data_IF_438307238538
#
_entry.id   IF_438307238538
#
_cell.length_a   1.000
_cell.length_b   1.000
_cell.length_c   1.000
_cell.angle_alpha   90.00
_cell.angle_beta   90.00
_cell.angle_gamma   90.00
#
_symmetry.space_group_name_H-M   'P 1'
#
loop_
_entity.id
_entity.type
_entity.pdbx_description
1 polymer ?
#
# COMPACT_ATOMS: atom_id res chain seq x y z
N UNK A 1 14.10 -12.94 -1.75
CA UNK A 1 13.67 -11.60 -2.55
C UNK A 1 14.22 -12.65 -3.61
N UNK A 2 13.65 -11.30 -4.94
CA UNK A 2 14.44 -12.32 -6.11
C UNK A 2 15.79 -12.02 -6.72
N UNK A 3 16.42 -13.56 -6.67
CA UNK A 3 18.18 -13.33 -7.15
C UNK A 3 18.43 -11.99 -7.52
N UNK A 4 19.61 -11.44 -7.00
CA UNK A 4 20.30 -10.07 -7.89
C UNK A 4 21.00 -10.65 -8.54
N UNK A 5 21.37 -11.10 -9.84
CA UNK A 5 21.98 -11.29 -10.80
C UNK A 5 22.81 -10.04 -11.18
N UNK A 6 24.19 -10.59 -10.76
CA UNK A 6 25.49 -9.81 -10.85
C UNK A 6 25.76 -10.18 -12.52
N UNK A 7 25.56 -8.89 -13.35
CA UNK A 7 26.02 -9.52 -14.98
C UNK A 7 27.99 -9.66 -14.57
N UNK A 8 27.92 -10.31 -15.63
CA UNK A 8 29.59 -10.96 -15.72
C UNK A 8 30.07 -9.51 -17.07
N UNK A 9 31.41 -8.60 -16.57
CA UNK A 9 31.47 -7.55 -17.29
C UNK A 9 31.64 -7.86 -18.69
N UNK A 10 31.36 -8.53 -19.55
CA UNK A 10 31.57 -7.85 -20.83
C UNK A 10 31.32 -6.50 -21.52
N UNK A 11 32.05 -5.63 -21.19
CA UNK A 11 31.81 -4.51 -21.59
C UNK A 11 31.11 -4.41 -23.00
N UNK A 12 30.21 -3.69 -23.39
CA UNK A 12 29.04 -3.18 -24.59
C UNK A 12 31.10 -2.75 -25.28
N UNK A 13 31.18 -3.29 -26.33
CA UNK A 13 31.93 -2.91 -27.29
C UNK A 13 31.95 -1.03 -28.50
N UNK A 14 30.59 -1.06 -28.14
CA UNK A 14 29.68 0.26 -28.96
C UNK A 14 29.39 0.88 -27.89
N UNK A 15 28.91 2.13 -28.07
CA UNK A 15 28.12 3.03 -27.30
C UNK A 15 26.79 3.04 -28.09
N UNK A 16 25.68 3.39 -27.61
CA UNK A 16 24.62 3.47 -27.92
C UNK A 16 24.04 4.33 -29.05
N UNK A 17 24.91 5.72 -29.06
CA UNK A 17 24.69 6.81 -29.86
C UNK A 17 25.50 6.14 -31.45
N UNK A 18 26.56 5.26 -31.16
CA UNK A 18 27.10 4.72 -32.59
C UNK A 18 26.42 4.01 -32.92
N UNK A 19 25.43 2.91 -32.13
CA UNK A 19 24.50 2.03 -32.79
C UNK A 19 23.81 2.72 -33.60
N UNK A 20 22.79 3.88 -33.08
CA UNK A 20 21.94 4.75 -34.03
C UNK A 20 22.31 5.56 -34.90
N UNK A 21 23.43 6.53 -35.17
CA UNK A 21 23.85 6.55 -36.22
C UNK A 21 24.12 5.65 -37.61
N UNK A 22 24.50 4.44 -36.99
CA UNK A 22 25.16 3.07 -37.90
C UNK A 22 23.96 2.99 -38.50
N UNK A 23 22.71 2.97 -37.71
CA UNK A 23 21.77 2.38 -38.73
C UNK A 23 20.56 3.02 -39.28
N UNK A 24 20.83 4.74 -38.94
CA UNK A 24 20.65 6.20 -39.55
C UNK A 24 21.27 6.08 -41.23
N UNK A 25 22.81 6.00 -41.36
CA UNK A 25 23.63 6.05 -42.52
C UNK A 25 23.02 4.42 -43.18
N UNK A 26 22.90 3.27 -42.78
CA UNK A 26 22.47 1.86 -43.30
C UNK A 26 21.46 2.96 -44.27
N UNK A 27 20.04 3.12 -43.14
CA UNK A 27 18.58 3.73 -43.63
C UNK A 27 18.82 4.94 -44.85
N UNK A 28 20.22 5.30 -44.79
CA UNK A 28 20.26 6.48 -45.53
C UNK A 28 21.08 5.71 -46.97
N UNK A 29 20.84 4.15 -47.05
CA UNK A 29 22.17 3.96 -48.19
C UNK A 29 22.95 3.32 -48.18
N UNK A 30 23.91 3.61 -47.16
CA UNK A 30 25.09 3.08 -46.96
C UNK A 30 24.93 1.52 -46.94
N UNK A 31 26.38 0.88 -47.01
CA UNK A 31 25.96 -0.60 -46.88
C UNK A 31 26.37 -1.06 -45.35
N UNK A 32 25.58 -2.42 -44.87
CA UNK A 32 25.64 -2.46 -43.28
C UNK A 32 27.83 -2.25 -43.03
N UNK A 33 28.15 -2.89 -44.09
CA UNK A 33 29.72 -3.48 -43.99
C UNK A 33 30.84 -1.59 -43.44
N UNK A 34 30.05 -0.97 -44.44
CA UNK A 34 30.41 0.72 -44.32
C UNK A 34 30.01 1.20 -42.91
N UNK A 35 28.99 1.22 -42.47
CA UNK A 35 28.47 1.80 -41.61
C UNK A 35 28.77 0.87 -40.26
N UNK A 36 29.48 -0.53 -40.42
CA UNK A 36 29.91 -0.71 -39.51
C UNK A 36 31.26 -0.51 -38.97
N UNK A 37 32.55 -0.38 -39.75
CA UNK A 37 33.49 0.34 -39.91
C UNK A 37 33.52 1.75 -39.24
N UNK A 38 32.60 2.68 -39.80
CA UNK A 38 32.66 4.07 -39.85
C UNK A 38 32.21 4.35 -38.44
N UNK A 39 31.61 3.72 -37.94
CA UNK A 39 30.89 3.52 -36.34
C UNK A 39 31.34 2.69 -35.34
N UNK A 40 32.22 1.94 -35.32
CA UNK A 40 32.65 1.18 -35.17
C UNK A 40 31.84 0.01 -34.31
N UNK A 41 30.79 -0.44 -34.93
CA UNK A 41 29.76 -1.36 -34.41
C UNK A 41 29.78 -2.55 -35.02
N UNK A 42 29.79 -3.78 -34.63
CA UNK A 42 29.96 -5.03 -35.45
C UNK A 42 28.88 -5.08 -36.01
N UNK A 43 29.21 -5.58 -37.48
CA UNK A 43 28.88 -5.93 -38.29
C UNK A 43 27.40 -6.80 -37.96
N UNK A 44 27.90 -7.88 -36.89
CA UNK A 44 26.48 -8.68 -36.90
C UNK A 44 25.31 -8.07 -35.86
N UNK A 45 26.10 -6.98 -34.87
CA UNK A 45 24.83 -6.31 -34.25
C UNK A 45 24.23 -5.42 -35.44
N UNK A 46 24.94 -4.46 -36.30
CA UNK A 46 24.15 -3.80 -36.98
C UNK A 46 22.98 -4.19 -38.12
N UNK A 47 23.71 -5.50 -38.65
CA UNK A 47 22.79 -6.11 -39.73
C UNK A 47 21.58 -7.15 -38.79
N UNK A 48 21.54 -7.09 -36.55
CA UNK A 48 20.46 -7.72 -36.76
C UNK A 48 19.41 -6.86 -35.98
N UNK A 49 19.93 -5.26 -35.64
CA UNK A 49 19.05 -4.07 -36.12
C UNK A 49 18.72 -3.79 -36.76
N UNK A 50 19.21 -3.51 -38.25
CA UNK A 50 18.54 -3.13 -39.09
C UNK A 50 18.02 -3.81 -39.75
N UNK A 51 17.58 -5.21 -39.96
CA UNK A 51 16.36 -6.54 -40.68
C UNK A 51 15.26 -6.68 -39.30
N UNK A 52 15.84 -6.25 -38.40
CA UNK A 52 15.00 -6.51 -36.70
C UNK A 52 13.83 -5.51 -36.87
N UNK A 53 12.95 -5.18 -37.04
CA UNK A 53 11.81 -4.34 -36.76
C UNK A 53 11.51 -4.05 -34.79
N UNK A 54 11.83 -4.70 -34.34
CA UNK A 54 12.18 -4.70 -33.09
C UNK A 54 13.74 -4.18 -32.09
N UNK A 55 13.95 -3.05 -32.34
CA UNK A 55 14.71 -2.64 -30.89
C UNK A 55 14.38 -3.22 -29.42
N UNK A 56 15.21 -3.62 -29.22
CA UNK A 56 15.37 -4.49 -27.67
C UNK A 56 15.69 -3.29 -26.52
N UNK A 57 14.89 -2.31 -26.44
CA UNK A 57 15.42 -0.98 -24.93
C UNK A 57 16.24 -1.78 -24.28
N UNK A 58 15.93 -3.00 -23.93
CA UNK A 58 16.95 -3.78 -22.80
C UNK A 58 16.70 -5.38 -23.09
N UNK A 59 18.65 -5.67 -22.47
CA UNK A 59 19.01 -6.78 -22.91
C UNK A 59 18.10 -7.99 -21.60
N UNK A 60 17.27 -8.89 -22.25
CA UNK A 60 17.14 -9.64 -21.49
C UNK A 60 15.53 -10.49 -21.43
N UNK A 61 15.08 -11.33 -20.51
CA UNK A 61 13.74 -11.47 -21.08
C UNK A 61 12.57 -10.40 -21.03
N UNK A 62 11.43 -10.10 -21.98
CA UNK A 62 10.56 -9.01 -21.61
C UNK A 62 9.45 -9.63 -20.10
N UNK A 63 9.56 -8.46 -19.63
CA UNK A 63 8.78 -8.41 -18.60
C UNK A 63 6.82 -9.30 -19.14
N UNK A 64 6.36 -9.57 -18.16
CA UNK A 64 5.34 -10.78 -18.55
C UNK A 64 3.88 -9.59 -18.78
N UNK A 65 3.92 -8.75 -18.46
CA UNK A 65 2.96 -7.11 -18.63
C UNK A 65 3.71 -6.78 -19.66
N UNK A 66 3.07 -5.99 -21.31
CA UNK A 66 3.70 -4.77 -21.45
C UNK A 66 3.74 -3.67 -20.41
N UNK A 67 4.45 -2.67 -21.01
CA UNK A 67 4.67 -1.14 -20.07
C UNK A 67 3.21 -0.60 -19.96
N UNK A 68 2.33 -0.73 -21.08
CA UNK A 68 0.60 -0.12 -21.28
C UNK A 68 0.32 -0.91 -20.24
N UNK A 69 0.16 -2.13 -19.98
CA UNK A 69 -0.71 -3.10 -19.41
C UNK A 69 -0.04 -3.00 -17.57
N UNK A 70 1.50 -3.12 -17.22
CA UNK A 70 1.79 -2.70 -16.18
C UNK A 70 1.29 -1.10 -15.57
N UNK A 71 1.73 -0.08 -16.68
CA UNK A 71 0.64 1.31 -16.31
C UNK A 71 -0.64 1.28 -15.17
N UNK A 72 -1.61 0.37 -16.51
CA UNK A 72 -2.83 0.46 -16.24
C UNK A 72 -3.06 -0.32 -14.75
N UNK A 73 -2.16 -1.60 -13.90
CA UNK A 73 -2.22 -2.29 -12.49
C UNK A 73 -1.45 -1.28 -12.16
N UNK A 74 -0.64 -0.01 -11.73
CA UNK A 74 -0.11 0.99 -11.19
C UNK A 74 -1.69 1.79 -10.51
N UNK A 75 -2.11 2.14 -11.85
CA UNK A 75 -3.24 2.94 -11.88
C UNK A 75 -4.20 2.47 -11.38
N UNK A 76 -4.44 0.99 -11.62
CA UNK A 76 -5.51 0.71 -10.19
C UNK A 76 -5.10 0.76 -8.92
N UNK A 77 -4.02 0.09 -8.37
CA UNK A 77 -3.27 0.10 -7.49
C UNK A 77 -3.57 1.73 -6.59
N UNK A 78 -3.50 2.78 -6.98
CA UNK A 78 -3.51 4.20 -6.86
C UNK A 78 -4.81 4.77 -6.80
N UNK A 79 -5.68 3.80 -7.77
CA UNK A 79 -7.41 4.75 -6.96
C UNK A 79 -7.80 3.70 -6.38
N UNK A 80 -7.50 2.25 -5.89
CA UNK A 80 -8.13 1.50 -5.00
C UNK A 80 -7.33 2.78 -3.50
N UNK A 81 -5.86 2.88 -3.23
CA UNK A 81 -5.60 3.78 -2.38
C UNK A 81 -6.48 5.21 -2.20
N UNK A 82 -6.90 5.77 -3.10
CA UNK A 82 -7.63 7.47 -3.37
C UNK A 82 -8.92 6.80 -2.87
N UNK A 83 -9.52 5.17 -2.83
CA UNK A 83 -10.60 5.25 -2.13
C UNK A 83 -10.75 4.56 -0.74
N UNK A 84 -9.37 4.71 0.05
CA UNK A 84 -9.26 4.12 1.21
C UNK A 84 -9.25 3.04 1.05
N UNK A 85 -8.94 1.80 0.20
CA UNK A 85 -9.08 0.61 0.11
C UNK A 85 -8.01 0.10 -0.78
N UNK A 86 -6.61 0.57 -0.16
CA UNK A 86 -4.98 -0.06 -0.64
C UNK A 86 -4.76 -1.58 -0.75
N UNK A 87 -4.52 -2.01 -1.44
CA UNK A 87 -4.58 -3.43 -1.67
C UNK A 87 -3.70 -4.10 -1.27
N UNK A 88 -3.59 -5.04 -0.03
CA UNK A 88 -2.21 -5.84 0.21
C UNK A 88 -1.56 -6.59 -0.78
N UNK A 89 -0.09 -7.44 -0.79
CA UNK A 89 0.35 -7.97 -1.88
C UNK A 89 -0.12 -8.98 -2.40
N UNK A 90 -1.81 -9.97 -1.79
CA UNK A 90 -1.65 -10.88 -1.70
C UNK A 90 -3.48 -10.40 -3.12
N UNK A 91 -3.89 -9.68 -2.28
CA UNK A 91 -5.13 -8.97 -3.32
C UNK A 91 -4.62 -8.43 -4.36
N UNK A 92 -3.13 -7.61 -4.92
CA UNK A 92 -2.57 -6.99 -5.85
C UNK A 92 -2.48 -8.11 -6.72
N UNK A 93 -1.58 -9.00 -6.31
CA UNK A 93 -1.36 -10.40 -7.33
C UNK A 93 -2.61 -11.17 -7.53
N UNK A 94 -3.69 -11.04 -7.20
CA UNK A 94 -5.32 -11.17 -7.67
C UNK A 94 -5.45 -11.08 -8.53
N UNK A 95 -5.65 -9.57 -8.25
CA UNK A 95 -5.80 -8.41 -9.47
C UNK A 95 -5.25 -8.41 -10.36
N UNK A 96 -3.74 -8.92 -10.40
CA UNK A 96 -3.08 -9.10 -11.67
C UNK A 96 -3.05 -10.32 -12.33
N UNK A 97 -3.24 -11.33 -11.55
CA UNK A 97 -3.95 -12.81 -12.29
C UNK A 97 -5.05 -12.64 -12.87
N UNK A 98 -6.38 -11.75 -12.38
CA UNK A 98 -7.40 -11.51 -13.27
C UNK A 98 -7.37 -10.64 -13.99
N UNK A 99 -6.24 -9.44 -14.09
CA UNK A 99 -6.36 -9.33 -15.36
C UNK A 99 -5.77 -9.43 -16.49
N UNK A 100 -4.72 -10.40 -16.04
CA UNK A 100 -4.46 -11.29 -17.21
C UNK A 100 -5.00 -12.39 -17.87
N UNK A 101 -6.28 -12.75 -16.84
CA UNK A 101 -7.51 -14.16 -17.61
C UNK A 101 -8.15 -12.83 -18.48
N UNK A 102 -8.80 -11.53 -18.39
CA UNK A 102 -9.35 -10.68 -18.90
C UNK A 102 -8.54 -10.43 -20.17
N UNK A 103 -7.41 -10.21 -19.93
CA UNK A 103 -6.26 -9.80 -21.87
C UNK A 103 -6.44 -11.40 -22.49
N UNK A 104 -7.33 -12.62 -21.95
CA UNK A 104 -6.48 -14.00 -22.68
C UNK A 104 -5.38 -14.32 -22.46
N UNK A 105 -4.83 -13.89 -21.93
CA UNK A 105 -3.31 -14.26 -21.17
C UNK A 105 -3.52 -15.23 -19.78
N UNK A 106 -4.13 -16.48 -20.25
CA UNK A 106 -4.22 -17.39 -19.11
C UNK A 106 -2.45 -18.47 -18.95
N UNK A 107 -1.93 -18.18 -20.39
CA UNK A 107 -0.62 -19.05 -19.88
C UNK A 107 1.05 -18.01 -19.37
N UNK A 108 0.25 -16.50 -19.21
CA UNK A 108 1.44 -15.78 -19.08
C UNK A 108 2.43 -16.19 -17.28
N UNK A 109 1.66 -16.53 -16.97
CA UNK A 109 2.46 -17.25 -15.35
C UNK A 109 2.31 -18.85 -15.93
N UNK A 110 3.29 -19.71 -15.35
CA UNK A 110 3.38 -21.25 -15.70
C UNK A 110 2.57 -21.81 -13.90
N UNK A 111 2.40 -21.09 -12.84
CA UNK A 111 1.51 -21.45 -11.59
C UNK A 111 0.19 -20.91 -12.11
N UNK A 112 -0.33 -20.29 -13.17
CA UNK A 112 -1.34 -20.10 -13.02
C UNK A 112 -1.88 -18.24 -12.47
N UNK A 113 -0.79 -18.28 -11.61
CA UNK A 113 -0.90 -16.50 -11.17
C UNK A 113 0.60 -16.08 -10.93
N UNK A 114 0.39 -14.62 -10.82
CA UNK A 114 2.10 -13.90 -10.54
C UNK A 114 2.32 -14.40 -9.36
N UNK A 115 3.79 -14.85 -9.18
CA UNK A 115 4.14 -14.60 -7.72
C UNK A 115 4.87 -13.48 -7.39
N UNK A 116 4.68 -13.79 -5.70
CA UNK A 116 6.26 -12.82 -5.22
C UNK A 116 7.33 -12.07 -5.89
N UNK A 117 7.92 -12.77 -6.28
CA UNK A 117 9.09 -12.39 -6.92
C UNK A 117 8.82 -11.44 -8.09
N UNK A 118 7.50 -11.71 -8.95
CA UNK A 118 7.20 -11.03 -10.03
C UNK A 118 6.66 -9.62 -9.69
N UNK A 119 6.13 -9.22 -8.02
CA UNK A 119 5.49 -8.34 -7.51
C UNK A 119 6.82 -7.27 -6.97
N UNK A 120 7.83 -8.08 -6.41
CA UNK A 120 8.86 -7.16 -6.33
C UNK A 120 9.37 -6.81 -7.41
N UNK A 121 9.86 -7.66 -8.56
CA UNK A 121 10.31 -6.71 -9.81
C UNK A 121 9.65 -5.79 -10.65
N UNK A 122 7.71 -5.82 -10.52
CA UNK A 122 7.20 -5.08 -10.99
C UNK A 122 7.31 -3.28 -9.82
N UNK A 123 7.38 -3.48 -8.83
CA UNK A 123 7.80 -2.24 -7.81
C UNK A 123 8.89 -1.79 -7.89
N UNK A 124 10.39 -2.59 -8.22
CA UNK A 124 11.25 -2.29 -9.02
C UNK A 124 11.10 -1.16 -9.79
N UNK A 125 10.27 -1.57 -10.91
CA UNK A 125 9.96 -0.70 -12.29
C UNK A 125 8.71 0.48 -12.02
N UNK A 126 7.98 0.03 -11.55
CA UNK A 126 7.11 1.31 -10.73
C UNK A 126 7.35 1.75 -9.42
N UNK A 127 8.41 2.46 -9.29
CA UNK A 127 8.82 3.40 -8.23
C UNK A 127 7.81 3.96 -7.78
N UNK A 128 6.77 4.62 -8.28
CA UNK A 128 5.61 5.23 -7.20
C UNK A 128 4.70 4.36 -6.30
N UNK A 129 4.85 3.30 -6.42
CA UNK A 129 3.86 2.99 -5.72
C UNK A 129 5.31 1.47 -4.64
N UNK A 130 4.96 1.69 -3.46
CA UNK A 130 5.88 1.23 -2.31
C UNK A 130 4.82 0.30 -1.41
N UNK A 131 5.59 -0.45 -0.87
CA UNK A 131 4.84 -1.29 -0.02
C UNK A 131 5.00 -0.88 1.75
N UNK A 132 3.99 -0.10 2.34
CA UNK A 132 3.69 0.52 3.95
C UNK A 132 2.79 -0.27 4.88
N UNK A 133 3.10 -0.32 6.08
CA UNK A 133 2.45 -1.10 6.91
C UNK A 133 1.02 -0.39 7.00
N UNK A 134 -0.23 -0.79 6.50
CA UNK A 134 -1.49 0.00 7.27
C UNK A 134 -1.97 0.00 8.35
N UNK A 135 -2.27 1.17 8.61
CA UNK A 135 -3.26 1.28 10.00
C UNK A 135 -4.91 1.46 9.41
N UNK A 136 -5.69 0.73 10.67
CA UNK A 136 -6.88 0.72 10.18
C UNK A 136 -7.41 2.26 10.12
N UNK A 137 -8.58 2.78 9.98
CA UNK A 137 -9.20 3.71 10.18
C UNK A 137 -10.69 3.42 10.17
N UNK A 138 -11.77 4.09 11.04
CA UNK A 138 -13.04 4.29 10.62
C UNK A 138 -13.17 4.90 9.55
N UNK A 139 -14.32 4.55 8.87
CA UNK A 139 -15.18 4.95 7.74
C UNK A 139 -15.37 6.13 8.07
N UNK A 140 -16.25 6.45 9.51
CA UNK A 140 -16.73 7.38 9.71
C UNK A 140 -15.85 9.00 10.02
N UNK A 141 -14.29 8.33 10.26
CA UNK A 141 -13.36 9.55 10.48
C UNK A 141 -12.60 9.74 9.15
N UNK A 142 -12.32 8.57 8.17
CA UNK A 142 -12.22 9.22 6.73
C UNK A 142 -13.27 10.08 6.09
N UNK A 143 -14.77 9.92 6.77
CA UNK A 143 -15.96 11.04 6.04
C UNK A 143 -15.81 12.25 6.57
N UNK A 144 -15.48 12.76 7.24
CA UNK A 144 -15.12 14.18 8.07
C UNK A 144 -14.93 15.12 6.97
N UNK A 145 -15.78 16.38 7.34
CA UNK A 145 -15.23 17.64 6.33
C UNK A 145 -14.72 18.48 7.64
N UNK A 146 -14.08 19.80 6.97
CA UNK A 146 -13.37 20.62 7.79
C UNK A 146 -15.13 21.50 8.38
N UNK A 147 -15.99 21.79 7.94
CA UNK A 147 -17.12 22.42 8.22
C UNK A 147 -17.21 21.47 9.41
N UNK A 148 -17.63 20.17 9.25
CA UNK A 148 -18.15 19.35 10.42
C UNK A 148 -17.20 19.21 11.53
N UNK A 149 -15.82 19.52 11.40
CA UNK A 149 -15.23 19.98 12.54
C UNK A 149 -15.10 21.40 13.20
N UNK A 150 -15.11 22.33 12.42
CA UNK A 150 -15.64 23.68 12.95
C UNK A 150 -17.24 23.72 13.67
N UNK A 151 -17.76 23.43 12.93
CA UNK A 151 -18.75 23.36 14.05
C UNK A 151 -19.10 22.20 15.19
N UNK A 152 -18.68 20.98 15.23
CA UNK A 152 -18.30 20.77 16.76
C UNK A 152 -17.29 21.62 17.29
N UNK A 153 -16.72 22.35 17.33
CA UNK A 153 -15.80 23.58 17.79
C UNK A 153 -16.19 24.62 18.26
N UNK A 154 -17.26 24.91 17.48
CA UNK A 154 -18.21 26.01 17.77
C UNK A 154 -19.34 25.33 19.22
N UNK A 155 -19.75 24.63 18.79
CA UNK A 155 -20.68 23.76 20.49
C UNK A 155 -20.07 23.82 20.99
N UNK A 156 -18.66 23.35 21.38
CA UNK A 156 -17.86 22.82 22.30
C UNK A 156 -17.52 24.25 23.41
N UNK A 157 -17.34 25.23 22.16
CA UNK A 157 -17.23 26.45 22.68
C UNK A 157 -18.36 27.24 23.36
N UNK A 158 -19.33 26.97 22.61
CA UNK A 158 -20.79 26.97 23.86
C UNK A 158 -20.60 26.74 25.19
N UNK A 159 -20.51 25.55 24.68
CA UNK A 159 -21.04 24.43 25.69
C UNK A 159 -20.35 24.99 26.98
N UNK A 160 -18.56 24.96 26.97
CA UNK A 160 -18.00 25.54 27.74
C UNK A 160 -18.07 26.64 28.31
N UNK A 161 -18.71 27.81 27.65
CA UNK A 161 -18.89 29.15 28.47
C UNK A 161 -19.89 28.93 28.93
N UNK A 162 -21.25 28.58 28.46
CA UNK A 162 -22.74 28.58 29.11
C UNK A 162 -22.69 27.77 30.32
N UNK A 163 -21.85 27.06 30.56
CA UNK A 163 -21.67 26.06 32.07
C UNK A 163 -20.59 26.38 32.46
N UNK A 164 -20.08 27.62 32.45
CA UNK A 164 -19.03 28.18 33.35
C UNK A 164 -17.57 26.79 33.44
N UNK A 165 -17.26 26.26 32.71
CA UNK A 165 -16.11 25.29 32.50
C UNK A 165 -15.03 25.40 32.60
N UNK A 166 -14.67 27.14 31.75
CA UNK A 166 -13.53 27.33 31.18
C UNK A 166 -12.12 27.23 32.19
N UNK A 167 -12.85 27.33 33.48
CA UNK A 167 -11.73 27.51 34.74
C UNK A 167 -11.49 26.40 35.49
N UNK A 168 -12.91 25.18 34.96
CA UNK A 168 -13.07 24.53 36.03
C UNK A 168 -13.04 22.90 35.42
N UNK A 169 -11.69 22.59 34.98
CA UNK A 169 -10.82 21.67 34.50
C UNK A 169 -11.27 20.09 35.09
N UNK A 170 -11.06 20.29 36.73
CA UNK A 170 -11.95 18.98 37.19
C UNK A 170 -13.16 18.18 37.08
N UNK A 171 -14.44 19.44 35.97
CA UNK A 171 -15.25 18.65 35.95
C UNK A 171 -15.40 18.07 34.37
N UNK A 172 -14.47 18.45 33.60
CA UNK A 172 -14.63 18.14 32.29
C UNK A 172 -13.58 16.66 32.13
N UNK A 173 -14.31 15.89 31.98
CA UNK A 173 -13.86 14.54 31.50
C UNK A 173 -13.98 14.07 30.01
N UNK A 174 -12.76 13.54 29.54
CA UNK A 174 -12.96 12.83 28.46
C UNK A 174 -12.94 10.95 28.54
N UNK A 175 -13.57 10.38 28.08
CA UNK A 175 -14.40 9.21 28.33
C UNK A 175 -14.19 8.60 26.65
N UNK A 176 -13.33 7.72 26.97
CA UNK A 176 -12.91 7.25 25.35
C UNK A 176 -12.97 5.55 25.75
N UNK A 177 -13.49 4.35 24.70
CA UNK A 177 -13.14 3.17 24.64
C UNK A 177 -11.92 2.30 23.63
N UNK A 178 -11.52 1.73 24.03
CA UNK A 178 -9.90 1.25 23.64
C UNK A 178 -10.45 -0.23 23.22
N UNK A 179 -10.84 -0.74 22.01
CA UNK A 179 -10.32 -1.94 21.98
C UNK A 179 -9.13 -3.06 21.40
N UNK A 180 -9.58 -3.69 22.37
CA UNK A 180 -8.47 -4.96 22.39
C UNK A 180 -8.84 -6.63 21.37
N UNK A 181 -7.96 -6.56 20.13
CA UNK A 181 -8.56 -7.95 19.33
C UNK A 181 -7.10 -8.38 19.34
N UNK A 182 -7.52 -9.73 19.65
CA UNK A 182 -6.44 -10.95 19.78
C UNK A 182 -5.50 -11.29 18.50
N UNK A 183 -5.88 -10.67 17.36
CA UNK A 183 -5.73 -10.32 15.82
C UNK A 183 -5.26 -9.43 15.49
N UNK A 184 -3.80 -9.02 15.34
CA UNK A 184 -3.13 -8.10 14.67
C UNK A 184 -2.90 -8.47 13.32
N UNK A 185 -3.90 -8.16 12.30
CA UNK A 185 -3.44 -8.13 10.61
C UNK A 185 -3.00 -7.13 10.14
N UNK A 186 -1.72 -6.13 11.09
CA UNK A 186 -0.98 -5.31 10.16
C UNK A 186 -0.62 -5.93 8.80
N UNK A 187 -1.45 -5.74 8.03
CA UNK A 187 -0.68 -5.76 6.44
C UNK A 187 -0.27 -4.79 5.94
N UNK A 188 1.23 -5.37 5.29
CA UNK A 188 1.62 -4.17 3.98
C UNK A 188 0.83 -4.22 2.71
N UNK A 189 0.68 -3.17 2.73
CA UNK A 189 -0.16 -2.23 1.38
C UNK A 189 0.39 -1.74 0.21
N UNK A 190 -0.43 -1.69 -0.89
CA UNK A 190 0.63 -0.88 -1.94
C UNK A 190 -0.08 0.42 -2.04
N UNK A 191 0.82 1.46 -1.98
CA UNK A 191 0.68 3.18 -1.62
C UNK A 191 1.84 3.99 -2.60
N UNK A 192 1.18 5.23 -3.29
CA UNK A 192 2.21 5.94 -3.72
C UNK A 192 3.53 5.98 -2.63
N UNK A 193 4.82 6.34 -3.07
CA UNK A 193 5.84 6.45 -2.31
C UNK A 193 5.56 7.74 -1.63
N UNK A 194 5.07 8.90 -1.77
CA UNK A 194 5.30 9.91 -1.37
C UNK A 194 3.95 9.94 -0.27
N UNK A 195 3.17 8.68 0.09
CA UNK A 195 2.18 8.71 1.01
C UNK A 195 2.84 8.53 2.62
N UNK A 196 2.95 9.64 2.96
CA UNK A 196 3.62 9.66 4.41
C UNK A 196 2.81 8.24 5.45
N UNK A 197 1.69 8.58 5.45
CA UNK A 197 0.94 7.55 6.85
C UNK A 197 -0.02 6.20 5.60
N UNK A 198 -0.16 5.41 5.36
CA UNK A 198 -1.11 4.40 4.74
C UNK A 198 -2.14 3.84 6.09
N UNK A 199 -3.54 4.37 5.50
CA UNK A 199 -4.91 3.77 5.70
C UNK A 199 -5.22 2.72 5.14
N UNK A 200 -6.01 1.95 5.82
CA UNK A 200 -7.04 1.17 5.27
C UNK A 200 -8.33 0.94 5.63
N UNK A 201 -9.36 1.09 4.93
CA UNK A 201 -10.74 1.53 6.11
C UNK A 201 -11.15 -0.20 6.01
N UNK A 202 -11.08 -0.32 7.43
CA UNK A 202 -11.96 -1.90 7.75
C UNK A 202 -13.71 -1.52 8.16
N UNK A 203 -14.29 -2.19 7.17
CA UNK A 203 -15.76 -2.71 7.75
C UNK A 203 -15.61 -3.25 8.95
N UNK A 204 -17.02 -3.17 9.99
CA UNK A 204 -16.31 -3.27 11.41
C UNK A 204 -16.03 -4.85 11.76
N UNK A 205 -15.51 -4.86 13.16
CA UNK A 205 -15.15 -5.89 13.96
C UNK A 205 -16.31 -6.54 14.05
N UNK A 206 -16.66 -7.63 12.91
CA UNK A 206 -17.73 -8.42 12.59
C UNK A 206 -16.86 -9.96 13.06
N UNK A 207 -16.75 -10.37 14.14
CA UNK A 207 -16.40 -11.76 14.48
C UNK A 207 -14.56 -11.90 15.53
N UNK A 208 -14.68 -11.11 16.32
CA UNK A 208 -13.13 -11.74 17.04
C UNK A 208 -13.65 -11.02 18.66
N UNK A 209 -12.75 -11.94 19.20
CA UNK A 209 -12.55 -11.88 21.01
C UNK A 209 -12.24 -9.93 20.96
N UNK A 210 -13.43 -9.54 21.66
CA UNK A 210 -13.01 -7.97 21.93
C UNK A 210 -13.44 -7.67 23.06
N UNK A 211 -12.11 -7.22 23.86
CA UNK A 211 -12.43 -6.94 24.91
C UNK A 211 -12.10 -5.07 25.25
N UNK A 212 -13.24 -4.68 25.47
CA UNK A 212 -13.02 -3.08 25.52
C UNK A 212 -12.74 -2.57 26.73
N UNK A 213 -11.77 -1.70 27.15
CA UNK A 213 -11.46 -0.79 27.99
C UNK A 213 -12.13 0.57 27.70
N UNK A 214 -12.81 1.38 28.79
CA UNK A 214 -13.18 2.61 28.69
C UNK A 214 -11.95 3.05 29.83
N UNK A 215 -11.11 3.98 29.39
CA UNK A 215 -10.42 5.32 30.29
C UNK A 215 -11.28 6.28 30.24
N UNK A 216 -11.52 6.69 31.35
CA UNK A 216 -11.81 8.35 31.96
C UNK A 216 -11.02 9.16 32.43
N UNK A 217 -10.61 10.32 31.63
CA UNK A 217 -9.78 11.20 32.88
C UNK A 217 -10.17 12.56 32.50
N UNK A 218 -10.29 13.03 33.95
CA UNK A 218 -10.44 14.82 33.78
C UNK A 218 -9.45 15.55 33.15
N UNK A 219 -10.01 16.98 32.92
CA UNK A 219 -9.01 17.76 32.45
C UNK A 219 -7.93 18.13 33.31
N UNK A 220 -7.72 17.74 34.75
CA UNK A 220 -7.01 17.92 35.74
C UNK A 220 -5.97 17.18 35.86
N UNK A 221 -6.17 16.04 34.56
CA UNK A 221 -4.87 14.69 34.52
C UNK A 221 -5.71 13.62 35.66
N UNK A 222 -6.27 13.68 36.16
CA UNK A 222 -6.93 12.62 37.39
C UNK A 222 -7.73 11.98 36.56
N UNK A 223 -7.47 10.69 36.57
CA UNK A 223 -7.70 9.43 35.58
C UNK A 223 -8.76 8.56 36.66
N UNK A 224 -9.82 8.44 36.49
CA UNK A 224 -10.76 7.53 37.09
C UNK A 224 -10.34 6.05 37.01
N UNK A 225 -11.06 4.92 37.48
CA UNK A 225 -10.55 3.58 37.49
C UNK A 225 -11.42 3.26 35.97
N UNK A 226 -11.11 2.17 35.31
CA UNK A 226 -10.98 2.01 34.38
C UNK A 226 -12.30 0.51 34.64
N UNK A 227 -12.78 0.60 33.47
CA UNK A 227 -14.13 -0.01 33.22
C UNK A 227 -13.97 -0.88 31.95
N UNK A 228 -14.01 -2.45 32.38
CA UNK A 228 -13.48 -3.60 31.29
C UNK A 228 -14.81 -4.46 30.88
N UNK A 229 -15.27 -4.18 29.64
CA UNK A 229 -16.12 -5.04 28.83
C UNK A 229 -15.78 -6.14 27.70
N UNK A 230 -16.83 -7.12 28.33
CA UNK A 230 -16.34 -8.10 27.72
C UNK A 230 -17.74 -8.73 26.74
N UNK A 231 -16.67 -9.21 25.20
CA UNK A 231 -17.84 -9.64 24.38
C UNK A 231 -18.10 -11.14 25.40
N UNK A 232 -19.35 -11.25 25.94
CA UNK A 232 -19.79 -12.27 26.33
C UNK A 232 -21.39 -12.20 26.56
N UNK A 233 -21.85 -13.65 26.97
CA UNK A 233 -23.44 -13.42 27.35
C UNK A 233 -23.21 -13.30 28.63
N UNK A 234 -22.45 -13.61 29.18
CA UNK A 234 -22.36 -13.92 31.01
C UNK A 234 -20.88 -13.12 30.76
N UNK A 235 -20.67 -12.37 32.33
CA UNK A 235 -19.85 -11.99 33.30
C UNK A 235 -19.06 -13.07 33.55
N UNK A 236 -18.41 -14.27 33.61
CA UNK A 236 -17.59 -14.81 34.64
C UNK A 236 -16.20 -13.84 35.52
N UNK A 237 -16.77 -14.60 37.10
CA UNK A 237 -15.89 -14.05 37.85
C UNK A 237 -14.27 -14.18 37.74
N UNK A 238 -14.27 -15.23 37.50
CA UNK A 238 -12.51 -14.82 37.54
C UNK A 238 -11.88 -14.29 35.92
N UNK A 239 -12.71 -13.79 35.61
CA UNK A 239 -12.32 -12.38 34.67
C UNK A 239 -11.86 -11.35 35.33
N UNK A 240 -12.58 -10.91 36.75
CA UNK A 240 -12.53 -9.75 37.33
C UNK A 240 -11.26 -9.75 38.07
N UNK A 241 -10.59 -10.84 38.68
CA UNK A 241 -9.46 -11.50 39.13
C UNK A 241 -7.80 -10.36 38.51
N UNK A 242 -7.52 -9.73 39.45
CA UNK A 242 -6.25 -10.01 39.09
C UNK A 242 -6.07 -7.88 38.49
N UNK A 243 -7.10 -7.22 38.21
CA UNK A 243 -7.11 -5.84 37.41
C UNK A 243 -6.70 -4.60 38.54
N UNK A 244 -6.63 -4.17 37.86
CA UNK A 244 -6.41 -2.37 38.42
C UNK A 244 -7.38 -2.70 39.83
N UNK A 245 -7.21 -1.58 40.84
CA UNK A 245 -7.73 -1.17 42.05
C UNK A 245 -9.10 -0.64 41.37
N UNK A 246 -10.36 -0.65 41.63
CA UNK A 246 -11.38 -0.49 41.69
C UNK A 246 -11.83 -0.79 40.30
N UNK A 247 -11.33 -1.05 39.20
CA UNK A 247 -11.88 -1.51 38.04
C UNK A 247 -13.19 -1.55 37.97
N UNK A 248 -14.17 -1.28 37.34
CA UNK A 248 -15.82 -1.97 36.88
C UNK A 248 -15.48 -2.72 35.92
N UNK A 249 -16.25 -4.07 35.99
CA UNK A 249 -16.54 -4.97 34.31
C UNK A 249 -17.89 -5.40 34.62
N UNK A 250 -18.14 -5.44 33.20
CA UNK A 250 -19.47 -5.60 32.50
C UNK A 250 -19.43 -6.76 31.65
N UNK A 251 -20.07 -7.04 30.90
CA UNK A 251 -20.18 -7.95 29.55
C UNK A 251 -21.42 -7.62 28.53
N UNK A 252 -20.96 -7.11 27.66
CA UNK A 252 -21.77 -6.95 25.94
C UNK A 252 -22.55 -8.23 25.16
N UNK A 253 -23.06 -8.54 25.12
CA UNK A 253 -23.47 -9.92 24.14
C UNK A 253 -22.96 -9.00 22.44
N UNK A 254 -23.25 -8.11 22.13
CA UNK A 254 -22.68 -7.30 20.95
C UNK A 254 -21.11 -7.48 20.70
#
# INVERSE_FOLDING_TARGET
MPRTYIKKDVKKKYNDNNLELAIEAVENGCSIREASNNFNVPYTTLNSHSNSLVLYDNVGRPSKFTKEEEVCLEQAALALQNWGAPLTKTEFINLAKQYALNLNKSNLFPSGAPTLDWLHSFLKRHQNLVLKKSRPIEKKRADLTIEQVNKWFDLLSKVIQENDLANRPGQIFNCDETGMSDSISYSKVLVHRQTTTAYRTQGGTGGKSYTSVMFCASATGFLLPPFVIYKSKRLFQEWCVGGPPNTGFSNSKK
#
